data_IF_213705752378
#
_entry.id   IF_213705752378
#
_cell.length_a   1.000
_cell.length_b   1.000
_cell.length_c   1.000
_cell.angle_alpha   90.00
_cell.angle_beta   90.00
_cell.angle_gamma   90.00
#
_symmetry.space_group_name_H-M   'P 1'
#
loop_
_entity.id
_entity.type
_entity.pdbx_description
1 polymer ?
#
# COMPACT_ATOMS: atom_id res chain seq x y z
N UNK A 1 24.96 13.41 -9.95
CA UNK A 1 24.06 13.39 -11.30
C UNK A 1 23.15 12.19 -10.50
N UNK A 2 23.77 11.28 -10.12
CA UNK A 2 22.73 9.92 -9.96
C UNK A 2 21.54 10.50 -8.48
N UNK A 3 22.13 10.94 -7.52
CA UNK A 3 21.91 10.83 -6.43
C UNK A 3 20.37 12.45 -6.41
N UNK A 4 21.15 13.39 -7.04
CA UNK A 4 19.90 13.98 -7.63
C UNK A 4 19.00 13.82 -8.19
N UNK A 5 18.97 12.60 -9.32
CA UNK A 5 17.51 12.17 -10.36
C UNK A 5 16.85 11.16 -9.37
N UNK A 6 17.49 10.75 -8.58
CA UNK A 6 16.84 9.55 -7.21
C UNK A 6 16.40 10.98 -6.13
N UNK A 7 16.70 11.44 -5.81
CA UNK A 7 15.81 12.73 -4.79
C UNK A 7 15.02 13.21 -5.44
N UNK A 8 14.90 13.84 -6.71
CA UNK A 8 13.61 14.43 -7.52
C UNK A 8 12.68 13.23 -7.61
N UNK A 9 12.76 12.21 -8.09
CA UNK A 9 12.14 11.01 -8.42
C UNK A 9 11.13 10.47 -6.91
N UNK A 10 12.02 10.37 -6.01
CA UNK A 10 11.54 10.13 -4.82
C UNK A 10 10.53 11.43 -3.87
N UNK A 11 10.89 12.75 -4.22
CA UNK A 11 10.19 13.87 -3.85
C UNK A 11 8.62 13.45 -4.89
N UNK A 12 8.81 13.35 -6.25
CA UNK A 12 7.61 13.36 -7.45
C UNK A 12 6.69 12.15 -6.65
N UNK A 13 7.09 11.14 -5.98
CA UNK A 13 6.83 9.67 -5.98
C UNK A 13 5.87 10.61 -4.43
N UNK A 14 6.24 10.74 -3.53
CA UNK A 14 5.62 11.51 -1.74
C UNK A 14 4.61 12.72 -2.45
N UNK A 15 4.23 13.36 -3.64
CA UNK A 15 4.20 14.68 -4.06
C UNK A 15 2.76 13.99 -4.69
N UNK A 16 3.05 12.73 -5.45
CA UNK A 16 1.83 12.04 -6.29
C UNK A 16 0.63 11.19 -5.16
N UNK A 17 1.31 10.65 -4.58
CA UNK A 17 0.46 9.81 -3.64
C UNK A 17 -0.12 10.90 -2.24
N UNK A 18 0.32 11.85 -1.95
CA UNK A 18 -0.32 12.77 -1.21
C UNK A 18 -1.46 13.78 -1.88
N UNK A 19 -0.74 14.23 -2.74
CA UNK A 19 -1.92 15.23 -3.72
C UNK A 19 -2.58 14.47 -4.70
N UNK A 20 -2.65 13.73 -5.42
CA UNK A 20 -3.54 13.11 -6.26
C UNK A 20 -4.49 11.84 -6.08
N UNK A 21 -4.31 11.19 -4.49
CA UNK A 21 -5.14 10.42 -3.63
C UNK A 21 -5.72 9.00 -4.70
N UNK A 22 -4.46 8.73 -5.56
CA UNK A 22 -4.98 7.66 -6.46
C UNK A 22 -3.88 6.18 -5.54
N UNK A 23 -4.58 5.01 -5.49
CA UNK A 23 -4.12 3.88 -5.06
C UNK A 23 -2.55 3.81 -5.26
N UNK A 24 -2.14 3.06 -4.15
CA UNK A 24 -0.70 3.76 -4.09
C UNK A 24 0.14 2.26 -5.65
N UNK A 25 -0.90 1.47 -5.61
CA UNK A 25 -0.22 0.23 -7.38
C UNK A 25 0.29 1.57 -8.50
N UNK A 26 -0.97 2.49 -8.85
CA UNK A 26 -1.05 3.25 -10.14
C UNK A 26 0.18 4.22 -10.12
N UNK A 27 0.09 4.74 -8.34
CA UNK A 27 1.11 5.87 -8.31
C UNK A 27 2.61 5.20 -8.57
N UNK A 28 3.03 3.93 -8.00
CA UNK A 28 3.78 3.46 -8.35
C UNK A 28 4.19 2.95 -9.88
N UNK A 29 3.31 2.68 -10.48
CA UNK A 29 3.93 2.61 -12.00
C UNK A 29 4.11 4.17 -12.78
N UNK A 30 3.39 5.03 -12.47
CA UNK A 30 3.18 6.44 -13.09
C UNK A 30 4.42 6.76 -12.91
N UNK A 31 5.07 6.98 -11.41
CA UNK A 31 6.27 7.36 -11.03
C UNK A 31 7.42 6.86 -11.50
N UNK A 32 7.77 5.31 -11.77
CA UNK A 32 8.31 4.74 -12.55
C UNK A 32 8.49 4.92 -13.57
N UNK A 33 7.60 4.71 -14.24
CA UNK A 33 7.54 5.50 -15.95
C UNK A 33 8.00 7.02 -15.77
N UNK A 34 8.06 7.78 -15.17
CA UNK A 34 8.37 9.33 -15.44
C UNK A 34 9.97 9.60 -14.59
N UNK A 35 10.41 8.51 -13.95
CA UNK A 35 11.78 8.25 -13.28
C UNK A 35 12.62 7.59 -14.63
N UNK A 36 11.61 6.76 -14.87
CA UNK A 36 12.55 5.45 -16.07
C UNK A 36 13.31 6.60 -17.51
N UNK A 37 11.73 7.67 -18.11
CA UNK A 37 12.46 8.38 -18.92
C UNK A 37 13.37 9.84 -18.85
N UNK A 38 12.93 10.50 -17.36
CA UNK A 38 14.35 11.15 -16.93
C UNK A 38 15.73 10.17 -16.68
N UNK A 39 15.70 9.07 -16.24
CA UNK A 39 17.24 8.30 -16.48
C UNK A 39 17.77 8.06 -17.66
N UNK A 40 16.85 8.77 -18.97
CA UNK A 40 17.32 8.06 -20.09
C UNK A 40 17.34 6.51 -20.57
N UNK A 41 16.73 5.45 -20.22
CA UNK A 41 16.41 4.25 -20.11
C UNK A 41 16.51 4.07 -21.38
N UNK A 42 16.68 3.21 -22.32
CA UNK A 42 16.24 2.74 -23.44
C UNK A 42 14.70 2.07 -23.14
N UNK A 43 13.98 2.72 -23.58
CA UNK A 43 12.25 2.64 -23.91
C UNK A 43 11.80 1.34 -23.98
N UNK A 44 12.81 0.24 -25.01
CA UNK A 44 12.29 -1.10 -24.66
C UNK A 44 12.41 -1.64 -23.51
N UNK A 45 13.30 -1.28 -22.50
CA UNK A 45 13.56 -2.02 -21.39
C UNK A 45 12.69 -1.59 -20.33
N UNK A 46 12.07 -0.15 -20.45
CA UNK A 46 11.14 0.39 -18.81
C UNK A 46 10.32 -0.91 -18.71
N UNK A 47 9.56 -1.46 -20.11
CA UNK A 47 7.83 -2.47 -19.30
C UNK A 47 8.75 -2.85 -18.38
N UNK A 48 9.92 -3.96 -18.71
CA UNK A 48 10.40 -5.26 -18.26
C UNK A 48 11.25 -4.76 -17.35
N UNK A 49 12.10 -3.51 -16.55
CA UNK A 49 12.04 -3.33 -15.13
C UNK A 49 11.24 -3.01 -14.12
N UNK A 50 9.89 -1.86 -14.52
CA UNK A 50 8.55 -1.54 -13.91
C UNK A 50 8.40 -3.11 -13.61
N UNK A 51 8.00 -3.90 -14.78
CA UNK A 51 6.88 -5.57 -13.91
C UNK A 51 8.30 -6.13 -13.47
N UNK A 52 9.31 -6.44 -13.87
CA UNK A 52 10.55 -6.72 -12.76
C UNK A 52 10.24 -6.40 -10.77
N UNK A 53 10.69 -5.01 -11.08
CA UNK A 53 10.64 -4.44 -9.94
C UNK A 53 9.09 -5.13 -9.41
N UNK A 54 8.22 -4.19 -9.56
CA UNK A 54 6.68 -4.48 -8.83
C UNK A 54 6.85 -5.86 -8.74
N UNK A 55 7.05 -6.87 -9.90
CA UNK A 55 7.24 -8.06 -9.95
C UNK A 55 7.67 -8.83 -8.79
N UNK A 56 8.62 -8.70 -8.93
CA UNK A 56 9.39 -8.96 -7.27
C UNK A 56 9.13 -8.60 -5.65
N UNK A 57 8.51 -7.37 -5.86
CA UNK A 57 7.33 -6.95 -4.48
C UNK A 57 6.72 -6.90 -4.19
N UNK A 58 5.71 -7.52 -5.48
CA UNK A 58 4.39 -8.36 -5.48
C UNK A 58 4.60 -9.95 -5.13
N UNK A 59 5.66 -10.76 -5.51
CA UNK A 59 5.44 -11.72 -5.28
C UNK A 59 5.98 -12.18 -3.77
N UNK A 60 6.98 -11.59 -3.50
CA UNK A 60 6.86 -11.31 -1.95
C UNK A 60 5.59 -11.09 -0.99
N UNK A 61 5.06 -10.08 -1.62
CA UNK A 61 4.31 -10.08 -0.75
C UNK A 61 2.80 -10.60 -0.58
N UNK A 62 2.56 -11.20 -1.90
CA UNK A 62 1.14 -12.05 -2.42
C UNK A 62 1.22 -13.48 -1.41
N UNK A 63 2.26 -14.11 -0.93
CA UNK A 63 1.86 -14.96 -0.20
C UNK A 63 1.23 -14.76 1.40
N UNK A 64 2.32 -13.30 2.17
CA UNK A 64 1.90 -12.64 2.89
C UNK A 64 0.41 -12.05 3.62
N UNK A 65 0.01 -11.20 1.98
CA UNK A 65 -1.14 -10.74 1.83
C UNK A 65 -2.18 -11.79 1.55
N UNK A 66 -2.10 -13.41 1.01
CA UNK A 66 -3.35 -13.96 0.28
C UNK A 66 -3.28 -15.18 2.14
N UNK A 67 -2.59 -15.06 2.65
CA UNK A 67 -2.57 -15.52 3.70
C UNK A 67 -3.19 -14.89 4.80
N UNK A 68 -2.86 -13.77 4.73
CA UNK A 68 -3.92 -12.45 6.12
C UNK A 68 -5.06 -12.21 5.55
N UNK A 69 -5.48 -12.56 4.56
CA UNK A 69 -6.97 -12.49 4.25
C UNK A 69 -7.15 -13.46 4.60
N UNK A 70 -7.03 -14.66 4.39
CA UNK A 70 -7.63 -15.89 4.48
C UNK A 70 -7.85 -16.41 5.97
N UNK A 71 -6.67 -15.61 6.80
CA UNK A 71 -6.83 -15.40 8.53
C UNK A 71 -7.72 -14.41 9.09
N UNK A 72 -7.69 -13.32 7.96
CA UNK A 72 -8.69 -12.77 8.37
C UNK A 72 -10.15 -12.46 8.18
N UNK A 73 -10.09 -13.69 7.23
CA UNK A 73 -11.51 -14.31 6.67
C UNK A 73 -12.20 -15.24 7.74
N UNK A 74 -11.48 -15.92 8.13
CA UNK A 74 -11.25 -17.37 9.18
C UNK A 74 -12.03 -16.47 10.48
N UNK A 75 -10.99 -15.65 11.12
CA UNK A 75 -11.55 -14.74 12.13
C UNK A 75 -12.74 -14.12 12.31
N UNK A 76 -13.44 -13.52 11.36
CA UNK A 76 -14.33 -12.75 10.83
C UNK A 76 -15.60 -14.28 10.91
N UNK A 77 -15.35 -15.36 10.04
CA UNK A 77 -16.43 -16.01 9.76
C UNK A 77 -16.29 -16.75 11.47
N UNK A 78 -15.61 -17.08 12.45
CA UNK A 78 -15.57 -17.38 13.81
C UNK A 78 -15.91 -16.58 14.42
N UNK A 79 -16.52 -15.40 14.50
CA UNK A 79 -16.88 -14.32 15.31
C UNK A 79 -15.86 -13.39 16.07
N UNK A 80 -14.64 -13.85 15.90
CA UNK A 80 -13.85 -12.86 16.47
C UNK A 80 -14.14 -11.43 16.07
N UNK A 81 -14.80 -10.95 14.59
CA UNK A 81 -15.54 -9.92 14.31
C UNK A 81 -16.72 -9.32 15.50
N UNK A 82 -17.25 -10.16 15.75
CA UNK A 82 -18.68 -10.27 15.91
C UNK A 82 -17.95 -9.50 17.92
N UNK A 83 -17.31 -10.62 18.43
CA UNK A 83 -17.03 -9.87 19.97
C UNK A 83 -16.00 -8.78 19.98
N UNK A 84 -15.14 -8.66 18.89
CA UNK A 84 -14.08 -7.39 18.75
C UNK A 84 -15.55 -6.22 19.04
N UNK A 85 -16.61 -6.35 17.98
CA UNK A 85 -17.45 -5.43 17.83
C UNK A 85 -17.91 -5.29 19.13
N UNK A 86 -18.22 -6.24 20.32
CA UNK A 86 -19.69 -6.27 20.99
C UNK A 86 -18.51 -5.58 22.29
N UNK A 87 -17.46 -5.75 22.49
CA UNK A 87 -16.66 -5.05 23.15
C UNK A 87 -16.24 -3.72 23.42
N UNK A 88 -16.19 -3.13 21.85
CA UNK A 88 -15.97 -2.04 21.66
C UNK A 88 -17.70 -1.22 22.02
N UNK A 89 -18.63 -1.65 21.94
CA UNK A 89 -19.79 -1.21 22.26
C UNK A 89 -19.66 -1.13 24.09
N UNK A 90 -19.84 -2.61 24.29
CA UNK A 90 -19.73 -2.40 25.56
C UNK A 90 -19.00 -1.15 26.44
N UNK A 91 -17.95 -1.14 26.52
CA UNK A 91 -16.61 -0.34 26.41
C UNK A 91 -16.92 1.39 26.36
N UNK A 92 -17.44 1.37 25.36
CA UNK A 92 -17.82 3.03 25.17
C UNK A 92 -19.22 3.66 25.88
N UNK A 93 -20.16 2.51 25.95
CA UNK A 93 -21.18 2.40 26.95
C UNK A 93 -21.00 2.44 28.34
N UNK A 94 -20.36 2.04 28.87
CA UNK A 94 -19.75 1.85 30.02
C UNK A 94 -19.08 3.13 30.60
N UNK A 95 -18.29 4.11 29.79
CA UNK A 95 -17.71 5.42 29.55
C UNK A 95 -18.61 6.09 29.84
N UNK A 96 -19.86 6.06 29.24
CA UNK A 96 -20.95 7.63 29.01
C UNK A 96 -22.22 7.41 30.11
N UNK A 97 -22.07 5.89 31.39
CA UNK A 97 -22.76 5.73 32.00
C UNK A 97 -21.75 6.33 33.70
N UNK A 98 -20.48 6.42 33.24
CA UNK A 98 -19.49 7.15 33.91
C UNK A 98 -19.34 8.41 34.07
N UNK A 99 -19.78 9.24 33.21
CA UNK A 99 -19.47 10.85 33.09
C UNK A 99 -21.29 11.05 33.73
N UNK A 100 -22.34 10.55 33.69
CA UNK A 100 -23.96 10.42 34.10
C UNK A 100 -24.01 10.22 35.84
#
# INVERSE_FOLDING_TARGET
>A
MQFLVLLLGIALLLLLIIKVKMNTFVALILTAFIVALGLGMNPADVPGTITKGIGSAMGELAVVFSFGAMIGRLVSDAGGSYRISETLINFSVRRDCSLL
#
